data_IF_724176686534
#
_entry.id   IF_724176686534
#
_cell.length_a   1.000
_cell.length_b   1.000
_cell.length_c   1.000
_cell.angle_alpha   90.00
_cell.angle_beta   90.00
_cell.angle_gamma   90.00
#
_symmetry.space_group_name_H-M   'P 1'
#
loop_
_entity.id
_entity.type
_entity.pdbx_description
1 polymer ?
#
# COMPACT_ATOMS: atom_id res chain seq x y z
N UNK A 1 29.42 -9.63 -2.02
CA UNK A 1 30.42 -8.54 -3.11
C UNK A 1 29.99 -9.94 -4.39
N UNK A 2 30.68 -11.11 -4.14
CA UNK A 2 30.65 -12.33 -5.35
C UNK A 2 29.23 -12.82 -6.27
N UNK A 3 28.10 -12.42 -5.19
CA UNK A 3 26.84 -12.99 -5.58
C UNK A 3 25.84 -11.57 -6.73
N UNK A 4 26.43 -10.55 -6.13
CA UNK A 4 26.06 -9.04 -7.03
C UNK A 4 26.54 -9.34 -8.28
N UNK A 5 27.68 -9.71 -8.53
CA UNK A 5 28.73 -8.96 -9.50
C UNK A 5 28.42 -10.49 -9.95
N UNK A 6 28.01 -11.47 -10.11
CA UNK A 6 27.71 -12.99 -10.67
C UNK A 6 26.08 -12.04 -11.37
N UNK A 7 25.10 -11.86 -10.40
CA UNK A 7 24.01 -11.45 -11.08
C UNK A 7 24.09 -10.35 -11.81
N UNK A 8 25.07 -9.43 -11.50
CA UNK A 8 25.33 -8.21 -12.51
C UNK A 8 25.75 -8.59 -13.91
N UNK A 9 26.49 -9.42 -14.17
CA UNK A 9 27.22 -10.53 -15.75
C UNK A 9 25.84 -11.26 -15.77
N UNK A 10 25.25 -12.23 -15.31
CA UNK A 10 24.14 -12.80 -16.04
C UNK A 10 22.60 -11.39 -16.56
N UNK A 11 22.66 -10.59 -15.62
CA UNK A 11 21.56 -9.36 -16.13
C UNK A 11 22.45 -8.70 -17.55
N UNK A 12 23.55 -8.37 -17.45
CA UNK A 12 24.14 -7.83 -18.61
C UNK A 12 24.26 -8.56 -20.25
N UNK A 13 23.86 -10.15 -19.90
CA UNK A 13 23.93 -11.20 -20.94
C UNK A 13 23.05 -11.54 -21.19
N UNK A 14 20.97 -11.05 -20.59
CA UNK A 14 20.38 -11.30 -20.89
C UNK A 14 19.84 -10.21 -21.69
N UNK A 15 20.39 -8.93 -21.83
CA UNK A 15 19.67 -7.83 -22.28
C UNK A 15 19.73 -8.45 -23.99
N UNK A 16 18.52 -8.91 -24.07
CA UNK A 16 17.55 -8.68 -25.51
C UNK A 16 17.61 -7.55 -25.85
N UNK A 17 18.02 -6.69 -27.11
CA UNK A 17 17.61 -5.21 -27.88
C UNK A 17 16.04 -5.84 -28.25
N UNK A 18 15.42 -5.01 -27.50
CA UNK A 18 14.33 -4.72 -28.40
C UNK A 18 13.38 -3.94 -29.01
N UNK A 19 13.26 -3.46 -29.75
CA UNK A 19 13.13 -2.39 -31.06
C UNK A 19 12.41 -1.49 -30.38
N UNK A 20 12.19 -0.43 -31.30
CA UNK A 20 12.04 1.12 -31.37
C UNK A 20 10.93 1.56 -31.18
N UNK A 21 10.58 2.51 -29.94
CA UNK A 21 9.56 2.26 -29.50
C UNK A 21 8.35 2.77 -30.17
N UNK A 22 7.31 1.68 -29.65
CA UNK A 22 5.67 1.38 -30.56
C UNK A 22 5.02 2.39 -29.94
N UNK A 23 4.02 3.62 -30.71
CA UNK A 23 3.36 4.28 -29.90
C UNK A 23 3.06 4.32 -28.95
N UNK A 24 2.62 5.00 -28.06
CA UNK A 24 1.72 5.65 -26.79
C UNK A 24 0.11 4.84 -27.19
N UNK A 25 -0.44 4.49 -28.54
CA UNK A 25 -1.71 4.27 -29.12
C UNK A 25 -2.66 3.20 -27.81
N UNK A 26 -1.82 2.18 -28.24
CA UNK A 26 -2.27 0.80 -27.86
C UNK A 26 -3.24 0.43 -26.34
N UNK A 27 -2.36 1.19 -25.74
CA UNK A 27 -2.91 0.82 -23.88
C UNK A 27 -4.42 1.18 -23.69
N UNK A 28 -4.88 2.60 -24.25
CA UNK A 28 -6.10 3.46 -23.96
C UNK A 28 -7.35 2.87 -24.62
N UNK A 29 -7.03 2.06 -25.07
CA UNK A 29 -8.34 0.85 -25.96
C UNK A 29 -9.42 0.88 -24.77
N UNK A 30 -8.81 0.46 -23.39
CA UNK A 30 -9.66 0.60 -22.26
C UNK A 30 -10.83 0.81 -22.30
N UNK A 31 -10.58 2.52 -22.26
CA UNK A 31 -11.23 3.49 -21.39
C UNK A 31 -12.17 3.76 -22.83
N UNK A 32 -11.79 3.70 -23.74
CA UNK A 32 -12.21 3.89 -25.30
C UNK A 32 -11.06 4.76 -26.27
N UNK A 33 -11.36 5.22 -27.19
CA UNK A 33 -10.74 5.64 -28.69
C UNK A 33 -9.97 6.95 -28.36
N UNK A 34 -10.98 7.57 -27.90
CA UNK A 34 -10.72 9.14 -27.41
C UNK A 34 -10.77 9.88 -25.95
N UNK A 35 -10.06 10.81 -25.76
CA UNK A 35 -9.92 11.27 -24.56
C UNK A 35 -11.30 11.50 -24.18
N UNK A 36 -12.10 11.75 -24.85
CA UNK A 36 -13.64 12.56 -25.06
C UNK A 36 -13.73 11.20 -24.48
N UNK A 37 -14.31 10.09 -24.78
CA UNK A 37 -14.91 8.86 -24.65
C UNK A 37 -14.84 8.07 -22.89
N UNK A 38 -13.19 8.46 -23.24
CA UNK A 38 -12.67 8.20 -21.55
C UNK A 38 -13.07 8.68 -20.37
N UNK A 39 -12.91 10.19 -20.83
CA UNK A 39 -13.49 11.32 -19.62
C UNK A 39 -15.51 10.65 -19.27
N UNK A 40 -16.44 10.68 -21.18
CA UNK A 40 -17.73 10.17 -20.69
C UNK A 40 -17.92 9.20 -20.12
N UNK A 41 -16.81 8.16 -20.05
CA UNK A 41 -16.89 6.46 -19.20
C UNK A 41 -16.82 7.28 -17.67
N UNK A 42 -15.86 7.49 -17.22
CA UNK A 42 -15.70 7.83 -16.03
C UNK A 42 -16.78 8.82 -15.57
N UNK A 43 -16.97 9.92 -16.06
CA UNK A 43 -18.62 10.44 -16.05
C UNK A 43 -20.03 9.46 -15.40
N UNK A 44 -20.06 8.74 -16.45
CA UNK A 44 -20.88 7.42 -16.74
C UNK A 44 -20.75 6.71 -15.39
N UNK A 45 -19.74 6.15 -14.87
CA UNK A 45 -19.38 5.03 -13.93
C UNK A 45 -19.90 6.08 -12.56
N UNK A 46 -19.43 7.26 -12.57
CA UNK A 46 -19.40 7.98 -11.07
C UNK A 46 -20.21 8.49 -10.69
N UNK A 47 -21.14 9.17 -11.59
CA UNK A 47 -22.41 10.48 -11.52
C UNK A 47 -23.61 10.39 -12.69
N UNK A 48 -24.31 10.27 -12.30
CA UNK A 48 -25.29 9.51 -12.13
C UNK A 48 -26.65 10.86 -13.55
N UNK A 49 -26.13 12.16 -12.94
CA UNK A 49 -26.98 13.18 -13.79
C UNK A 49 -25.91 14.66 -13.20
N UNK A 50 -26.18 15.44 -14.23
CA UNK A 50 -26.09 16.81 -14.16
C UNK A 50 -24.20 16.71 -13.56
N UNK A 51 -23.13 16.49 -14.38
CA UNK A 51 -21.76 17.19 -14.18
C UNK A 51 -21.64 18.30 -13.97
N UNK A 52 -21.06 18.64 -13.33
CA UNK A 52 -20.43 20.49 -13.43
C UNK A 52 -19.25 20.52 -14.38
N UNK A 53 -19.20 21.03 -14.91
CA UNK A 53 -17.93 22.09 -15.51
C UNK A 53 -16.28 21.53 -14.95
N UNK A 54 -16.79 21.81 -13.38
CA UNK A 54 -15.49 21.74 -12.65
C UNK A 54 -15.57 20.02 -12.82
N UNK A 55 -15.94 19.38 -12.10
CA UNK A 55 -16.39 18.06 -12.20
C UNK A 55 -15.75 17.26 -13.26
N UNK A 56 -16.61 17.89 -14.40
CA UNK A 56 -15.38 17.17 -15.85
C UNK A 56 -13.99 17.59 -16.13
N UNK A 57 -13.68 18.63 -15.40
CA UNK A 57 -12.03 19.17 -15.69
C UNK A 57 -11.29 17.71 -14.91
N UNK A 58 -12.12 17.32 -13.49
CA UNK A 58 -11.12 16.40 -12.50
C UNK A 58 -11.14 14.98 -13.57
N UNK A 59 -11.90 14.71 -14.02
CA UNK A 59 -12.02 13.85 -14.38
C UNK A 59 -11.22 13.77 -16.33
N UNK A 60 -10.94 14.57 -16.84
CA UNK A 60 -9.99 15.00 -17.87
C UNK A 60 -8.94 14.87 -17.12
N UNK A 61 -8.39 15.84 -16.10
CA UNK A 61 -7.04 15.94 -15.45
C UNK A 61 -6.85 14.38 -14.95
N UNK A 62 -7.68 13.26 -14.76
CA UNK A 62 -7.73 11.70 -14.03
C UNK A 62 -7.11 10.97 -15.43
N UNK A 63 -7.75 11.11 -16.06
CA UNK A 63 -7.33 10.54 -17.60
C UNK A 63 -5.95 10.87 -17.91
N UNK A 64 -6.08 12.36 -18.27
CA UNK A 64 -4.45 13.08 -18.31
C UNK A 64 -3.31 12.22 -17.13
N UNK A 65 -3.76 11.96 -16.28
CA UNK A 65 -2.85 11.27 -14.69
C UNK A 65 -2.73 9.90 -15.25
N UNK A 66 -2.97 9.46 -15.80
CA UNK A 66 -3.26 7.56 -16.47
C UNK A 66 -2.44 7.76 -17.29
N UNK A 67 -2.46 8.38 -18.34
CA UNK A 67 -2.02 8.39 -19.67
C UNK A 67 -0.61 8.85 -19.24
N UNK A 68 -0.26 9.98 -18.69
CA UNK A 68 1.27 10.51 -18.32
C UNK A 68 2.01 9.72 -17.38
N UNK A 69 0.73 9.24 -16.33
CA UNK A 69 1.87 8.34 -15.67
C UNK A 69 2.04 6.58 -16.14
N UNK A 70 1.64 5.99 -17.32
CA UNK A 70 2.14 4.76 -17.93
C UNK A 70 3.01 5.00 -18.57
N UNK A 71 3.80 3.72 -18.11
CA UNK A 71 5.64 3.76 -18.98
C UNK A 71 4.65 2.61 -19.68
N UNK A 72 4.42 2.25 -21.23
CA UNK A 72 4.28 1.17 -21.80
C UNK A 72 5.74 -0.04 -21.68
N UNK A 73 6.52 0.70 -22.31
CA UNK A 73 7.92 -0.14 -22.67
C UNK A 73 8.84 0.02 -21.40
N UNK A 74 9.28 -0.27 -20.40
CA UNK A 74 10.29 -0.03 -19.79
C UNK A 74 12.03 0.48 -20.04
N UNK A 75 11.99 1.54 -19.68
CA UNK A 75 13.13 1.75 -20.13
C UNK A 75 14.01 1.08 -19.36
N UNK A 76 15.22 0.75 -20.39
CA UNK A 76 16.88 -0.23 -19.46
C UNK A 76 17.01 0.32 -18.28
N UNK A 77 17.33 2.01 -17.99
CA UNK A 77 17.20 2.42 -16.96
C UNK A 77 16.32 2.98 -16.24
N UNK A 78 16.83 3.78 -15.09
CA UNK A 78 15.67 4.41 -14.00
C UNK A 78 16.34 5.64 -13.62
N UNK A 79 15.35 6.50 -12.89
CA UNK A 79 16.02 7.63 -11.93
C UNK A 79 16.59 7.47 -10.70
N UNK A 80 17.18 6.29 -10.54
CA UNK A 80 17.70 6.05 -9.48
C UNK A 80 19.43 5.15 -10.38
N UNK A 81 19.69 5.06 -11.79
CA UNK A 81 20.95 4.62 -12.26
C UNK A 81 20.63 3.22 -12.02
N UNK A 82 19.66 2.58 -11.85
CA UNK A 82 19.23 1.11 -12.02
C UNK A 82 18.85 0.33 -13.35
N UNK A 83 18.74 -0.62 -13.29
CA UNK A 83 18.27 -1.41 -14.14
C UNK A 83 16.82 -1.41 -14.14
N UNK A 84 15.59 -1.25 -14.94
CA UNK A 84 14.21 -1.73 -14.47
C UNK A 84 14.24 -2.76 -15.24
N UNK A 85 13.40 -3.51 -13.67
CA UNK A 85 13.09 -5.06 -13.79
C UNK A 85 11.50 -5.22 -13.70
N UNK A 86 10.82 -4.36 -14.56
CA UNK A 86 9.50 -4.32 -15.19
C UNK A 86 9.45 -5.07 -16.39
N UNK A 87 8.91 -5.85 -16.81
CA UNK A 87 8.58 -6.75 -18.35
C UNK A 87 7.27 -6.11 -19.11
N UNK A 88 6.11 -5.42 -18.41
CA UNK A 88 4.98 -5.40 -18.93
C UNK A 88 4.79 -3.77 -18.48
N UNK A 89 4.01 -3.42 -19.37
CA UNK A 89 3.45 -1.70 -18.93
C UNK A 89 2.75 -1.53 -17.49
N UNK A 90 3.41 -0.42 -16.90
CA UNK A 90 2.77 -0.19 -15.86
C UNK A 90 2.87 1.25 -15.18
N UNK A 91 2.32 1.57 -14.11
CA UNK A 91 1.96 3.20 -13.95
C UNK A 91 3.41 3.20 -13.04
N UNK A 92 3.36 4.66 -13.05
CA UNK A 92 4.35 5.18 -12.21
C UNK A 92 3.75 6.25 -10.93
N UNK A 93 4.23 6.21 -9.30
CA UNK A 93 3.31 7.10 -9.00
C UNK A 93 3.13 8.47 -9.29
N UNK A 94 4.01 8.90 -9.85
CA UNK A 94 3.92 10.65 -10.60
C UNK A 94 3.62 10.41 -12.10
N UNK A 95 2.56 11.38 -12.54
CA UNK A 95 2.50 11.63 -13.70
C UNK A 95 3.39 12.45 -14.57
N UNK A 96 4.29 13.32 -13.60
CA UNK A 96 5.35 13.58 -13.77
C UNK A 96 6.71 13.70 -13.95
N UNK A 97 7.29 12.68 -14.60
CA UNK A 97 8.58 12.07 -15.19
C UNK A 97 9.66 13.22 -14.92
N UNK A 98 9.08 14.65 -15.27
CA UNK A 98 10.57 15.52 -15.01
C UNK A 98 10.70 16.42 -13.74
N UNK A 99 9.98 16.25 -13.12
CA UNK A 99 9.85 16.82 -11.62
C UNK A 99 10.73 16.18 -10.71
N UNK A 100 11.10 15.03 -10.89
CA UNK A 100 12.35 14.45 -9.62
C UNK A 100 12.77 13.55 -10.68
N UNK A 101 14.07 14.26 -11.41
CA UNK A 101 14.94 13.31 -12.18
C UNK A 101 15.21 11.77 -11.35
N UNK A 102 15.07 11.40 -10.36
CA UNK A 102 15.73 11.08 -9.12
C UNK A 102 14.95 9.92 -8.96
N UNK A 103 13.82 10.10 -8.85
CA UNK A 103 13.02 9.33 -7.83
C UNK A 103 11.04 9.03 -8.93
N UNK A 104 10.25 8.41 -8.31
CA UNK A 104 8.84 7.82 -8.70
C UNK A 104 8.69 7.59 -10.44
N UNK A 105 9.77 7.00 -10.90
CA UNK A 105 9.85 6.46 -12.88
C UNK A 105 9.70 5.54 -12.55
N UNK A 106 9.86 4.51 -11.41
CA UNK A 106 9.96 3.18 -11.23
C UNK A 106 8.35 2.53 -10.87
N UNK A 107 8.11 0.96 -10.96
CA UNK A 107 6.76 0.50 -10.66
C UNK A 107 7.35 0.08 -9.13
N UNK A 108 6.15 0.92 -8.00
CA UNK A 108 6.47 0.65 -6.60
C UNK A 108 5.67 -0.26 -6.00
N UNK A 109 6.27 -1.29 -5.03
CA UNK A 109 5.05 -2.52 -4.69
C UNK A 109 3.81 -2.45 -3.73
N UNK A 110 4.05 -1.66 -3.02
CA UNK A 110 2.69 -0.99 -2.64
C UNK A 110 1.59 -0.16 -3.53
N UNK A 111 2.32 1.19 -3.78
CA UNK A 111 1.60 2.22 -4.39
C UNK A 111 0.72 1.66 -5.85
N UNK A 112 1.28 0.43 -6.79
CA UNK A 112 0.74 -0.67 -7.16
C UNK A 112 -0.69 -1.12 -6.87
N UNK A 113 -1.08 -1.30 -5.55
CA UNK A 113 -2.17 -2.02 -5.13
C UNK A 113 -2.75 -0.81 -4.84
N UNK A 114 -2.20 0.09 -3.85
CA UNK A 114 -3.33 1.73 -4.62
C UNK A 114 -3.98 1.91 -5.62
N UNK A 115 -2.83 1.84 -7.11
CA UNK A 115 -3.17 2.51 -7.89
C UNK A 115 -3.98 1.76 -8.78
N UNK A 116 -3.61 0.16 -8.88
CA UNK A 116 -4.31 -0.88 -9.22
C UNK A 116 -6.27 -0.77 -9.27
N UNK A 117 -6.51 -0.35 -7.59
CA UNK A 117 -7.75 -0.14 -6.98
C UNK A 117 -9.02 1.15 -8.14
N UNK A 118 -7.54 2.19 -8.40
CA UNK A 118 -8.36 3.42 -8.98
C UNK A 118 -8.30 2.79 -10.90
N UNK A 119 -7.66 1.84 -10.97
CA UNK A 119 -7.96 2.01 -12.78
C UNK A 119 -8.53 0.47 -13.19
N UNK A 120 -8.78 -0.05 -12.06
CA UNK A 120 -9.95 -0.93 -11.75
C UNK A 120 -11.43 -0.60 -12.24
N UNK A 121 -11.32 0.29 -11.29
CA UNK A 121 -12.78 1.49 -11.38
C UNK A 121 -12.73 2.37 -12.99
N UNK A 122 -11.69 2.38 -13.24
CA UNK A 122 -11.94 3.04 -14.69
C UNK A 122 -11.24 2.14 -15.75
N UNK A 123 -11.61 0.87 -16.02
CA UNK A 123 -11.65 0.11 -16.60
C UNK A 123 -10.63 -0.23 -17.20
N UNK A 124 -9.49 -0.30 -16.50
CA UNK A 124 -8.03 -0.69 -16.61
C UNK A 124 -7.36 -2.24 -16.36
N UNK A 125 -8.26 -3.21 -15.84
CA UNK A 125 -8.19 -4.47 -15.94
C UNK A 125 -6.94 -5.14 -16.35
N UNK A 126 -6.32 -4.80 -17.40
CA UNK A 126 -5.76 -5.73 -18.09
C UNK A 126 -4.25 -5.10 -17.69
N UNK A 127 -4.06 -3.68 -17.32
CA UNK A 127 -3.06 -2.77 -17.01
C UNK A 127 -3.04 -3.31 -15.49
N UNK A 128 -3.59 -3.38 -14.64
CA UNK A 128 -3.94 -3.62 -13.61
C UNK A 128 -3.28 -5.18 -13.32
N UNK A 129 -3.83 -6.10 -14.13
CA UNK A 129 -2.58 -7.59 -14.34
C UNK A 129 -1.47 -7.67 -14.09
N UNK A 130 -1.17 -6.35 -15.33
CA UNK A 130 0.29 -6.67 -15.90
C UNK A 130 0.97 -6.10 -14.54
N UNK A 131 0.77 -5.15 -13.79
CA UNK A 131 1.75 -4.31 -12.67
C UNK A 131 1.79 -5.95 -11.95
N UNK A 132 0.45 -6.70 -11.21
CA UNK A 132 0.76 -8.13 -10.42
C UNK A 132 2.00 -8.87 -11.03
N UNK A 133 1.55 -9.13 -12.29
CA UNK A 133 2.76 -10.00 -13.03
C UNK A 133 3.83 -9.55 -12.80
N UNK A 134 4.11 -7.90 -13.23
CA UNK A 134 5.44 -7.85 -13.01
C UNK A 134 6.11 -7.64 -11.54
N UNK A 135 5.57 -7.47 -10.61
CA UNK A 135 6.11 -7.83 -9.08
C UNK A 135 6.38 -9.74 -8.78
N UNK A 136 5.17 -10.62 -9.46
CA UNK A 136 5.60 -11.95 -9.81
C UNK A 136 6.53 -12.24 -10.24
N UNK A 137 6.97 -12.15 -11.63
CA UNK A 137 7.80 -12.34 -12.63
C UNK A 137 9.13 -11.92 -11.55
N UNK A 138 9.19 -10.77 -10.75
CA UNK A 138 10.40 -10.50 -10.13
C UNK A 138 11.09 -11.19 -9.17
N UNK A 139 10.08 -11.75 -8.49
CA UNK A 139 10.31 -12.41 -7.49
C UNK A 139 10.39 -14.12 -8.46
N UNK A 140 10.08 -14.66 -9.37
CA UNK A 140 10.82 -15.93 -9.75
C UNK A 140 12.23 -15.45 -10.27
N UNK A 141 12.21 -14.65 -10.70
CA UNK A 141 13.51 -14.19 -11.32
C UNK A 141 15.17 -13.87 -10.08
N UNK A 142 14.22 -13.49 -8.93
CA UNK A 142 15.29 -12.69 -8.18
C UNK A 142 15.24 -13.06 -6.94
N UNK A 143 13.89 -13.81 -6.30
CA UNK A 143 13.58 -14.51 -5.22
C UNK A 143 13.34 -13.46 -3.70
N UNK A 144 12.88 -12.17 -4.56
CA UNK A 144 12.73 -11.03 -3.63
C UNK A 144 11.26 -10.23 -4.94
N UNK A 145 10.26 -9.77 -3.71
CA UNK A 145 9.60 -8.67 -4.59
C UNK A 145 10.76 -7.16 -3.74
N UNK A 146 10.91 -6.33 -4.38
CA UNK A 146 11.36 -5.31 -4.11
C UNK A 146 10.66 -3.97 -4.14
N UNK A 147 11.07 -3.14 -2.96
CA UNK A 147 10.33 -1.57 -3.02
C UNK A 147 9.89 -1.45 -3.73
N UNK A 148 11.04 -0.79 -5.20
CA UNK A 148 10.41 -0.74 -6.72
C UNK A 148 10.88 -1.53 -7.36
N UNK A 149 10.68 -1.39 -8.45
CA UNK A 149 10.87 -2.67 -9.60
C UNK A 149 12.06 -2.22 -10.18
N UNK A 150 13.42 -1.79 -9.86
CA UNK A 150 14.64 -1.18 -9.98
C UNK A 150 16.17 -2.20 -9.13
N UNK A 151 17.34 -2.36 -10.03
CA UNK A 151 18.00 -2.98 -9.36
C UNK A 151 18.82 -2.82 -8.12
N UNK A 152 18.59 -1.38 -7.79
CA UNK A 152 19.22 -0.87 -6.44
C UNK A 152 18.46 -1.44 -5.28
N UNK A 153 16.77 -1.62 -5.63
CA UNK A 153 15.90 -1.89 -4.43
C UNK A 153 15.92 -3.40 -4.56
N UNK A 154 16.35 -4.26 -4.74
CA UNK A 154 16.15 -5.75 -4.55
C UNK A 154 17.09 -6.15 -3.51
N UNK A 155 17.51 -5.11 -2.57
CA UNK A 155 17.69 -5.49 -1.06
C UNK A 155 16.38 -5.39 -0.02
N UNK A 156 15.67 -4.76 -0.42
CA UNK A 156 14.33 -3.96 0.13
C UNK A 156 13.02 -4.60 -0.73
N UNK A 157 12.01 -4.95 0.40
CA UNK A 157 10.96 -5.50 0.01
C UNK A 157 10.26 -4.07 0.32
N UNK A 158 8.54 -3.81 0.28
CA UNK A 158 8.12 -2.95 0.77
C UNK A 158 6.29 -3.91 1.49
N UNK A 159 5.13 -3.51 1.87
CA UNK A 159 4.14 -4.16 2.66
C UNK A 159 3.22 -5.32 1.34
N UNK A 160 3.14 -6.37 1.82
CA UNK A 160 3.01 -7.74 0.44
C UNK A 160 1.14 -7.33 0.36
N UNK A 161 0.90 -6.76 -0.75
CA UNK A 161 -0.92 -6.78 -1.20
C UNK A 161 -0.48 -7.79 -2.23
N UNK A 162 0.32 -8.46 -2.78
CA UNK A 162 -0.08 -8.95 -3.79
C UNK A 162 -1.22 -9.73 -3.63
N UNK A 163 -1.30 -10.53 -2.71
CA UNK A 163 -2.66 -11.47 -2.72
C UNK A 163 -3.81 -10.67 -2.57
N UNK A 164 -4.17 -9.58 -2.38
CA UNK A 164 -5.18 -8.44 -1.85
C UNK A 164 -5.53 -8.05 -3.58
N UNK A 165 -4.13 -7.59 -4.20
CA UNK A 165 -4.08 -7.26 -5.72
C UNK A 165 -4.96 -8.02 -6.36
N UNK A 166 -4.46 -9.70 -6.38
CA UNK A 166 -5.49 -10.87 -6.91
C UNK A 166 -6.90 -10.87 -6.87
N UNK A 167 -6.98 -10.55 -5.21
CA UNK A 167 -8.53 -10.80 -5.10
C UNK A 167 -9.58 -9.46 -5.94
N UNK A 168 -8.67 -8.60 -5.78
CA UNK A 168 -9.72 -7.36 -6.46
C UNK A 168 -9.53 -6.74 -7.86
N UNK A 169 -8.96 -8.20 -8.51
CA UNK A 169 -8.85 -8.88 -10.10
C UNK A 169 -9.70 -9.26 -10.36
N UNK A 170 -9.79 -10.66 -9.50
CA UNK A 170 -10.62 -11.63 -9.59
C UNK A 170 -12.64 -11.31 -9.10
N UNK A 171 -12.50 -10.91 -8.27
CA UNK A 171 -13.50 -9.90 -8.05
C UNK A 171 -14.42 -9.07 -8.98
N UNK A 172 -13.22 -8.23 -9.52
CA UNK A 172 -13.75 -7.40 -10.80
C UNK A 172 -13.92 -7.83 -11.90
N UNK A 173 -13.98 -9.44 -12.27
CA UNK A 173 -13.96 -9.95 -13.32
C UNK A 173 -13.61 -10.58 -14.31
N UNK A 174 -11.89 -10.78 -13.74
CA UNK A 174 -10.78 -11.59 -14.18
C UNK A 174 -10.82 -12.70 -14.41
N UNK A 175 -10.74 -13.32 -15.42
CA UNK A 175 -10.50 -15.08 -15.47
C UNK A 175 -9.34 -15.02 -14.71
N UNK A 176 -9.19 -16.20 -13.80
CA UNK A 176 -8.25 -16.98 -13.05
C UNK A 176 -7.51 -18.07 -13.71
N UNK A 177 -7.29 -17.55 -14.88
CA UNK A 177 -5.98 -18.35 -15.82
C UNK A 177 -4.27 -18.56 -15.46
N UNK A 178 -3.92 -19.09 -16.46
CA UNK A 178 -2.68 -19.59 -15.97
C UNK A 178 -1.60 -18.63 -15.41
N UNK A 179 -1.71 -17.88 -15.56
CA UNK A 179 -0.85 -16.32 -15.47
C UNK A 179 -1.15 -15.88 -14.00
N UNK A 180 -2.51 -15.82 -13.88
CA UNK A 180 -2.65 -15.72 -11.90
C UNK A 180 -2.53 -16.89 -11.18
N UNK A 181 -2.65 -17.35 -12.06
CA UNK A 181 -2.53 -19.09 -10.58
C UNK A 181 -1.11 -19.12 -10.51
N UNK A 182 0.14 -18.70 -11.42
CA UNK A 182 1.16 -18.99 -11.00
C UNK A 182 1.92 -17.27 -10.41
N UNK A 183 1.08 -16.56 -10.59
CA UNK A 183 1.74 -15.69 -9.70
C UNK A 183 0.97 -15.77 -8.32
N UNK A 184 0.12 -16.55 -7.99
CA UNK A 184 -0.21 -16.77 -6.18
C UNK A 184 0.31 -17.88 -6.32
N UNK A 185 0.95 -18.87 -6.88
CA UNK A 185 1.67 -19.31 -6.81
C UNK A 185 3.32 -18.86 -6.36
N UNK A 186 4.00 -17.77 -6.42
CA UNK A 186 4.70 -17.00 -6.67
C UNK A 186 4.57 -16.30 -4.76
N UNK A 187 3.54 -15.68 -5.15
CA UNK A 187 3.24 -15.42 -3.44
C UNK A 187 3.29 -16.23 -2.09
N UNK A 188 2.82 -17.94 -2.83
CA UNK A 188 3.20 -18.53 -1.75
C UNK A 188 4.40 -18.65 -1.04
N UNK A 189 5.26 -18.94 -2.18
CA UNK A 189 6.51 -18.97 -2.26
C UNK A 189 7.33 -17.94 -1.39
N UNK A 190 7.13 -16.42 -1.59
CA UNK A 190 7.54 -15.33 -1.31
C UNK A 190 6.58 -15.17 0.68
N UNK A 191 6.01 -15.47 0.36
CA UNK A 191 5.36 -16.13 1.74
C UNK A 191 6.18 -16.51 2.77
N UNK A 192 6.83 -17.76 2.30
CA UNK A 192 7.54 -18.66 3.26
C UNK A 192 8.74 -18.17 3.55
N UNK A 193 9.61 -17.89 2.07
CA UNK A 193 10.89 -17.22 2.09
C UNK A 193 11.31 -16.27 3.03
N UNK A 194 10.24 -15.16 2.70
CA UNK A 194 10.90 -13.43 2.85
C UNK A 194 10.22 -13.37 4.17
N UNK A 195 8.56 -14.00 4.54
CA UNK A 195 8.13 -13.84 5.62
C UNK A 195 7.72 -14.39 7.07
N UNK A 196 7.45 -15.99 6.31
CA UNK A 196 7.84 -16.49 8.01
C UNK A 196 7.96 -17.90 7.28
N UNK A 197 8.26 -18.95 7.51
CA UNK A 197 8.80 -20.31 7.44
C UNK A 197 7.68 -21.58 7.85
N UNK A 198 6.62 -20.89 7.81
CA UNK A 198 5.56 -22.15 8.46
C UNK A 198 5.37 -23.52 8.06
N UNK A 199 6.10 -24.08 6.30
CA UNK A 199 6.12 -25.01 6.24
C UNK A 199 7.67 -25.56 7.19
N UNK A 200 8.26 -25.27 6.95
CA UNK A 200 9.73 -26.22 7.63
C UNK A 200 10.21 -26.06 9.44
N UNK A 201 9.58 -24.50 9.73
CA UNK A 201 9.43 -24.06 11.31
C UNK A 201 10.89 -23.94 11.51
N UNK A 202 11.54 -23.61 10.16
CA UNK A 202 12.60 -22.48 10.62
C UNK A 202 13.09 -21.50 10.62
N UNK A 203 14.36 -20.52 11.11
CA UNK A 203 14.24 -19.08 11.17
C UNK A 203 14.70 -18.69 9.73
N UNK A 204 14.20 -18.03 9.62
CA UNK A 204 14.24 -17.25 8.55
C UNK A 204 15.05 -15.45 9.15
N UNK A 205 15.52 -14.96 8.15
CA UNK A 205 16.64 -13.92 8.30
C UNK A 205 15.96 -12.60 9.38
N UNK A 206 14.52 -13.11 9.40
CA UNK A 206 13.58 -11.41 9.99
C UNK A 206 13.27 -12.15 11.21
N UNK A 207 13.41 -14.13 12.03
CA UNK A 207 12.53 -13.89 13.20
C UNK A 207 14.08 -15.15 13.52
N UNK A 208 14.26 -14.86 14.95
CA UNK A 208 15.15 -15.61 15.58
C UNK A 208 14.05 -17.06 16.28
N UNK A 209 15.12 -17.80 16.35
CA UNK A 209 14.05 -18.96 17.17
C UNK A 209 13.26 -18.25 18.48
N UNK A 210 14.32 -17.62 19.36
CA UNK A 210 13.47 -16.86 20.63
C UNK A 210 12.33 -16.10 19.95
N UNK A 211 12.23 -15.07 18.98
CA UNK A 211 10.95 -14.52 18.64
C UNK A 211 9.95 -15.61 18.21
N UNK A 212 10.49 -16.53 17.20
CA UNK A 212 9.28 -17.57 16.62
C UNK A 212 8.91 -18.49 17.94
N UNK A 213 9.53 -18.90 18.98
CA UNK A 213 9.11 -18.96 19.92
C UNK A 213 7.88 -18.48 21.31
N UNK A 214 8.17 -17.24 21.27
CA UNK A 214 7.73 -15.75 21.85
C UNK A 214 6.46 -15.26 21.28
N UNK A 215 6.34 -15.63 19.93
CA UNK A 215 5.59 -14.69 19.49
C UNK A 215 4.75 -14.90 18.25
N UNK A 216 5.24 -16.57 17.93
CA UNK A 216 4.72 -17.29 16.60
C UNK A 216 4.69 -17.18 15.81
N UNK A 217 4.17 -16.77 14.72
CA UNK A 217 4.04 -16.49 13.48
C UNK A 217 4.11 -14.71 12.96
N UNK A 218 4.86 -14.00 13.97
CA UNK A 218 4.53 -12.64 14.24
C UNK A 218 5.46 -12.35 13.33
N UNK A 219 6.33 -11.53 12.34
CA UNK A 219 7.24 -11.08 11.91
C UNK A 219 7.81 -9.62 11.64
N UNK A 220 8.72 -8.77 11.54
CA UNK A 220 9.65 -7.63 11.81
C UNK A 220 10.23 -7.33 9.92
N UNK A 221 10.55 -6.30 10.05
CA UNK A 221 11.12 -5.54 8.93
C UNK A 221 13.00 -6.03 9.17
N UNK A 222 13.05 -6.32 8.05
CA UNK A 222 14.91 -7.03 7.81
C UNK A 222 15.52 -5.70 8.68
N UNK A 223 16.69 -6.92 9.44
CA UNK A 223 17.67 -6.11 10.18
C UNK A 223 18.60 -5.03 9.07
N UNK A 224 18.70 -3.48 9.78
CA UNK A 224 20.05 -2.93 8.59
C UNK A 224 20.07 -1.84 9.64
N UNK A 225 21.41 -1.52 9.45
CA UNK A 225 22.13 0.14 10.37
C UNK A 225 21.60 1.06 9.94
N UNK A 226 20.91 1.07 8.77
CA UNK A 226 20.34 2.56 8.65
C UNK A 226 18.38 2.58 8.82
N UNK A 227 18.14 3.31 9.68
CA UNK A 227 16.48 3.42 9.65
C UNK A 227 15.61 3.92 8.83
N UNK A 228 16.40 4.69 7.76
CA UNK A 228 15.83 5.15 6.85
C UNK A 228 15.19 3.53 5.91
N UNK A 229 16.15 2.88 5.87
CA UNK A 229 16.04 1.56 4.73
C UNK A 229 15.30 0.99 5.42
N UNK A 230 14.64 0.49 7.12
CA UNK A 230 13.62 0.05 7.38
C UNK A 230 12.18 0.88 6.97
N UNK A 231 12.32 2.36 7.16
CA UNK A 231 11.23 2.87 6.75
C UNK A 231 10.89 2.49 5.25
N UNK A 232 11.69 2.89 4.47
CA UNK A 232 11.47 1.97 2.71
C UNK A 232 10.95 0.93 2.54
N UNK A 233 11.01 0.15 3.96
CA UNK A 233 10.43 -1.47 4.05
C UNK A 233 8.96 -1.28 4.63
N UNK A 234 9.07 -0.78 5.18
CA UNK A 234 7.31 -0.36 6.25
C UNK A 234 6.48 0.59 5.24
N UNK A 235 7.33 1.26 3.97
CA UNK A 235 6.28 1.89 3.18
C UNK A 235 5.62 3.17 3.83
N UNK A 236 6.08 3.72 4.63
CA UNK A 236 6.06 4.98 5.09
C UNK A 236 7.78 5.67 5.51
N UNK A 237 7.93 5.71 4.40
CA UNK A 237 9.43 6.28 4.50
C UNK A 237 10.39 7.08 5.50
N UNK A 238 9.74 7.62 6.11
CA UNK A 238 10.44 8.73 7.29
C UNK A 238 8.96 8.78 8.12
N UNK A 239 9.14 7.91 8.82
CA UNK A 239 8.45 7.94 10.41
C UNK A 239 8.95 7.70 12.02
N UNK A 240 8.12 8.42 12.98
CA UNK A 240 9.26 8.13 14.14
C UNK A 240 9.29 6.64 14.34
N UNK A 241 8.01 6.10 14.47
CA UNK A 241 8.31 4.84 15.17
C UNK A 241 9.38 3.75 14.13
N UNK A 242 9.55 4.10 13.19
CA UNK A 242 10.88 3.21 12.69
C UNK A 242 12.40 3.99 12.84
N UNK A 243 12.13 5.15 12.50
CA UNK A 243 13.48 5.70 12.94
C UNK A 243 13.59 5.70 14.63
N UNK A 244 12.99 5.30 15.93
CA UNK A 244 12.96 4.87 16.57
C UNK A 244 13.56 3.59 17.26
N UNK A 245 12.63 2.92 17.05
CA UNK A 245 12.67 0.99 16.91
C UNK A 245 13.63 0.43 16.11
N UNK A 246 13.71 0.88 14.89
CA UNK A 246 13.77 0.21 13.42
C UNK A 246 13.48 -0.96 12.98
N UNK A 247 13.98 -2.10 13.20
CA UNK A 247 13.93 -3.36 13.33
C UNK A 247 13.31 -4.09 14.38
N UNK A 248 13.95 -3.50 15.68
CA UNK A 248 13.41 -3.62 17.08
C UNK A 248 12.21 -3.71 17.37
N UNK A 249 11.10 -3.76 16.33
CA UNK A 249 9.56 -4.12 17.06
C UNK A 249 9.15 -5.01 15.73
N UNK A 250 7.32 -5.34 16.22
CA UNK A 250 6.81 -6.28 15.43
C UNK A 250 5.98 -4.89 15.40
N UNK A 251 5.76 -4.73 13.82
CA UNK A 251 4.63 -3.95 13.40
C UNK A 251 3.41 -4.23 13.06
N UNK A 252 2.36 -3.91 13.87
CA UNK A 252 1.03 -4.03 13.44
C UNK A 252 0.59 -4.04 11.84
N UNK A 253 0.73 -2.82 11.40
CA UNK A 253 0.70 -2.79 9.58
C UNK A 253 1.06 -4.16 9.03
N UNK A 254 2.33 -4.46 9.44
CA UNK A 254 2.76 -5.88 8.66
C UNK A 254 2.16 -6.84 8.89
N UNK A 255 2.14 -7.19 10.09
CA UNK A 255 1.50 -8.52 10.46
C UNK A 255 -0.13 -8.83 10.45
N UNK A 256 -0.79 -7.57 10.52
CA UNK A 256 -2.02 -7.11 9.92
C UNK A 256 -2.46 -7.74 7.65
N UNK A 257 -1.31 -7.14 6.96
CA UNK A 257 -1.31 -7.33 5.69
C UNK A 257 -1.00 -9.16 5.55
N UNK A 258 0.12 -9.42 6.17
CA UNK A 258 0.30 -11.25 6.21
C UNK A 258 -1.04 -11.26 6.78
N UNK A 259 -1.70 -11.63 7.64
CA UNK A 259 -3.20 -11.92 8.12
C UNK A 259 -4.11 -12.03 6.97
N UNK A 260 -4.08 -10.92 6.38
CA UNK A 260 -5.03 -10.89 5.11
C UNK A 260 -4.34 -11.35 3.76
N UNK A 261 -3.29 -11.68 3.44
CA UNK A 261 -2.58 -12.33 2.36
C UNK A 261 -3.01 -13.70 2.85
N UNK A 262 -3.12 -13.91 4.08
CA UNK A 262 -3.04 -15.99 4.42
C UNK A 262 -4.41 -16.69 3.86
N UNK A 263 -5.59 -15.04 4.72
CA UNK A 263 -6.95 -14.99 5.07
C UNK A 263 -7.17 -15.24 3.54
N UNK A 264 -6.95 -14.32 2.00
CA UNK A 264 -7.06 -14.23 1.00
C UNK A 264 -6.60 -15.36 0.09
N UNK A 265 -5.47 -16.56 0.51
CA UNK A 265 -5.14 -17.53 -0.40
C UNK A 265 -6.13 -18.88 0.54
N UNK A 266 -6.74 -18.15 1.62
CA UNK A 266 -7.49 -19.40 2.32
C UNK A 266 -8.80 -19.60 1.35
N UNK A 267 -9.58 -17.98 0.94
CA UNK A 267 -10.57 -17.62 -0.02
C UNK A 267 -10.23 -18.28 -1.55
N UNK A 268 -9.26 -18.20 -2.03
CA UNK A 268 -8.67 -17.98 -2.95
C UNK A 268 -8.88 -19.64 -3.32
N UNK A 269 -8.37 -20.37 -2.18
CA UNK A 269 -8.56 -21.95 -2.56
C UNK A 269 -9.46 -22.66 -2.05
N UNK A 270 -10.77 -22.67 -1.64
CA UNK A 270 -12.08 -22.38 -1.34
C UNK A 270 -13.22 -22.12 -2.40
N UNK A 271 -12.77 -21.46 -3.44
CA UNK A 271 -13.58 -20.78 -4.42
C UNK A 271 -13.32 -22.02 -5.67
N UNK A 272 -14.50 -22.61 -5.92
CA UNK A 272 -14.11 -23.60 -7.42
C UNK A 272 -13.83 -23.12 -8.46
N UNK A 273 -14.00 -21.90 -8.31
CA UNK A 273 -14.08 -21.14 -9.81
C UNK A 273 -12.38 -20.08 -9.81
N UNK A 274 -11.71 -20.66 -8.56
CA UNK A 274 -10.28 -20.08 -8.52
C UNK A 274 -9.19 -21.04 -8.53
N UNK A 275 -8.74 -21.67 -6.71
CA UNK A 275 -8.03 -22.15 -6.49
C UNK A 275 -8.20 -24.02 -6.66
N UNK A 276 -9.08 -23.92 -5.84
CA UNK A 276 -10.09 -25.15 -5.57
C UNK A 276 -9.63 -26.36 -5.11
N UNK A 277 -8.53 -26.20 -3.99
CA UNK A 277 -7.73 -27.29 -3.54
C UNK A 277 -8.41 -26.86 -1.63
N UNK A 278 -8.93 -27.84 -1.38
CA UNK A 278 -9.46 -28.50 -0.19
C UNK A 278 -8.00 -28.32 1.06
N UNK A 279 -7.13 -28.82 0.19
CA UNK A 279 -6.04 -29.58 1.51
C UNK A 279 -5.08 -28.04 1.62
N UNK A 280 -5.05 -27.04 0.56
CA UNK A 280 -4.63 -25.53 0.72
C UNK A 280 -4.93 -25.09 1.80
N UNK A 281 -6.76 -24.76 1.10
CA UNK A 281 -7.31 -24.22 1.70
C UNK A 281 -7.69 -24.61 3.38
N UNK A 282 -7.70 -26.00 3.98
CA UNK A 282 -7.22 -26.18 5.16
C UNK A 282 -6.26 -25.55 6.00
N UNK A 283 -5.29 -26.10 5.06
CA UNK A 283 -3.89 -25.06 5.82
C UNK A 283 -4.14 -23.58 5.77
N UNK A 284 -4.24 -22.88 5.34
CA UNK A 284 -4.33 -21.68 5.22
C UNK A 284 -5.49 -21.42 6.27
N UNK A 285 -6.52 -21.42 6.32
CA UNK A 285 -7.39 -21.65 7.45
C UNK A 285 -7.03 -21.97 9.09
N UNK A 286 -6.08 -23.11 9.29
CA UNK A 286 -5.39 -23.12 10.43
C UNK A 286 -3.89 -22.15 10.43
N UNK A 287 -3.27 -21.57 9.65
CA UNK A 287 -2.27 -20.77 9.49
C UNK A 287 -2.81 -19.33 10.08
N UNK A 288 -4.26 -19.06 9.37
CA UNK A 288 -5.14 -17.60 9.70
C UNK A 288 -5.60 -17.57 11.16
N UNK A 289 -5.45 -19.00 11.97
CA UNK A 289 -6.02 -18.95 12.95
C UNK A 289 -4.73 -18.61 14.28
N UNK A 290 -3.90 -19.92 13.45
CA UNK A 290 -3.00 -19.58 14.70
C UNK A 290 -2.28 -17.75 14.60
N UNK A 291 -2.31 -17.07 13.61
CA UNK A 291 -1.56 -15.66 13.16
C UNK A 291 -2.79 -14.93 14.09
N UNK A 292 -3.94 -15.17 13.74
CA UNK A 292 -5.04 -14.47 14.78
C UNK A 292 -4.41 -14.36 16.00
N UNK A 293 -4.46 -15.43 17.21
CA UNK A 293 -4.04 -15.46 18.46
C UNK A 293 -2.96 -15.23 18.50
N UNK A 294 -1.63 -15.06 18.27
CA UNK A 294 -0.32 -14.51 17.89
C UNK A 294 -0.72 -13.40 18.25
N UNK A 295 -2.12 -12.73 17.03
CA UNK A 295 -2.07 -11.53 16.71
C UNK A 295 -2.43 -10.45 17.95
N UNK A 296 -3.36 -11.07 18.38
CA UNK A 296 -4.92 -10.49 19.47
C UNK A 296 -3.83 -10.33 20.73
N UNK A 297 -3.17 -11.44 21.08
CA UNK A 297 -2.30 -11.41 22.37
C UNK A 297 -1.23 -10.35 22.33
N UNK A 298 -0.19 -10.42 21.10
CA UNK A 298 0.97 -9.42 21.05
C UNK A 298 0.13 -7.73 20.88
N UNK A 299 -0.80 -7.55 19.96
CA UNK A 299 -1.00 -6.45 19.71
C UNK A 299 -2.18 -5.15 20.51
N UNK A 300 -2.83 -6.19 21.02
CA UNK A 300 -3.97 -5.54 21.72
C UNK A 300 -3.86 -4.76 23.17
N UNK A 301 -3.34 -3.32 23.50
CA UNK A 301 -3.07 -2.58 24.18
C UNK A 301 -4.93 -2.34 24.92
N UNK A 302 -4.67 -2.74 26.40
CA UNK A 302 -5.97 -2.33 26.96
C UNK A 302 -5.46 -1.39 28.30
N UNK A 303 -4.42 -0.57 28.15
CA UNK A 303 -3.94 0.61 28.79
C UNK A 303 -4.78 2.05 28.53
N UNK A 304 -6.09 2.16 29.40
CA UNK A 304 -6.24 3.59 29.48
C UNK A 304 -6.50 4.63 28.18
N UNK A 305 -5.51 5.19 28.15
CA UNK A 305 -5.98 6.25 26.94
C UNK A 305 -4.99 5.37 25.39
N UNK A 306 -4.55 4.50 25.63
CA UNK A 306 -3.44 3.60 25.35
C UNK A 306 -4.30 2.39 24.23
N UNK A 307 -5.53 2.29 24.59
CA UNK A 307 -6.28 1.23 24.67
C UNK A 307 -6.90 1.15 22.93
N UNK A 308 -6.06 0.26 21.97
CA UNK A 308 -6.21 0.24 21.29
C UNK A 308 -5.04 -1.04 20.20
N UNK A 309 -4.68 -1.21 19.08
CA UNK A 309 -3.58 -2.21 18.74
C UNK A 309 -2.42 -0.95 18.44
N UNK A 310 -1.42 -1.64 18.87
CA UNK A 310 -0.35 -0.63 18.86
C UNK A 310 1.01 -1.96 18.54
N UNK A 311 2.12 -1.11 17.70
CA UNK A 311 3.42 -1.96 18.03
C UNK A 311 3.93 -2.66 19.24
N UNK A 312 4.45 -3.04 18.80
CA UNK A 312 5.00 -4.40 20.13
C UNK A 312 6.91 -3.25 19.82
N UNK A 313 7.53 -3.22 20.96
CA UNK A 313 9.04 -3.07 21.15
C UNK A 313 9.70 -4.66 21.40
N UNK A 314 10.70 -4.68 20.73
CA UNK A 314 11.50 -6.02 21.04
C UNK A 314 12.86 -5.45 21.42
N UNK A 315 12.93 -4.17 21.93
CA UNK A 315 14.30 -3.63 22.67
C UNK A 315 14.00 -4.34 24.40
N UNK A 316 15.61 -4.80 24.51
CA UNK A 316 15.92 -5.57 25.45
C UNK A 316 15.45 -4.46 26.94
N UNK A 317 14.98 -4.92 28.11
CA UNK A 317 13.95 -3.68 29.40
C UNK A 317 13.33 -2.93 28.73
N UNK A 318 12.96 -2.87 27.62
CA UNK A 318 11.82 -1.56 26.54
C UNK A 318 10.96 -2.48 26.30
N UNK A 319 10.63 -3.75 26.16
CA UNK A 319 9.96 -4.82 25.73
C UNK A 319 8.10 -4.32 25.87
N UNK A 320 7.53 -4.48 25.42
CA UNK A 320 6.39 -4.24 25.33
C UNK A 320 5.33 -2.98 24.10
N UNK A 321 4.27 -2.62 24.93
CA UNK A 321 3.53 -1.91 23.51
C UNK A 321 4.13 -0.46 23.47
N UNK A 322 4.51 -0.14 22.10
CA UNK A 322 4.87 1.19 21.88
C UNK A 322 3.29 2.32 22.10
N UNK A 323 3.55 2.94 23.19
CA UNK A 323 2.83 3.93 23.56
C UNK A 323 2.49 4.93 22.53
N UNK A 324 2.05 4.96 21.41
CA UNK A 324 2.41 6.27 20.13
C UNK A 324 0.95 5.65 19.52
N UNK A 325 0.51 7.01 19.29
CA UNK A 325 -0.69 6.93 18.09
C UNK A 325 -0.32 7.15 16.91
N UNK A 326 0.09 5.69 16.09
CA UNK A 326 -0.15 5.14 14.62
C UNK A 326 -1.71 5.19 14.61
N UNK A 327 -2.09 5.63 13.14
CA UNK A 327 -3.20 5.49 12.75
C UNK A 327 -3.02 4.17 11.93
N UNK A 328 -1.93 3.71 11.47
CA UNK A 328 -1.97 2.48 10.91
C UNK A 328 -2.29 1.17 11.49
N UNK A 329 -1.82 1.38 12.63
CA UNK A 329 -1.86 0.45 13.73
C UNK A 329 -3.36 0.50 14.27
N UNK A 330 -3.95 1.35 13.77
CA UNK A 330 -5.77 1.08 14.33
C UNK A 330 -6.52 0.35 13.31
N UNK A 331 -6.66 1.17 12.12
CA UNK A 331 -7.16 0.61 10.53
C UNK A 331 -6.72 -0.66 9.63
N UNK A 332 -5.42 -0.73 9.79
CA UNK A 332 -5.39 -2.43 9.14
C UNK A 332 -5.89 -3.44 9.83
N UNK A 333 -5.88 -3.69 10.75
CA UNK A 333 -6.51 -4.58 11.48
C UNK A 333 -7.94 -4.30 11.42
N UNK A 334 -8.78 -3.32 11.35
CA UNK A 334 -10.30 -3.40 10.69
C UNK A 334 -10.45 -3.12 9.26
N UNK A 335 -9.36 -3.68 8.57
CA UNK A 335 -9.26 -3.53 6.69
C UNK A 335 -9.27 -5.21 6.67
N UNK A 336 -8.70 -5.53 7.57
CA UNK A 336 -8.40 -7.39 7.81
C UNK A 336 -9.57 -7.93 8.40
N UNK A 337 -9.75 -7.58 8.98
CA UNK A 337 -11.27 -7.86 10.24
C UNK A 337 -10.46 -8.62 10.95
N UNK A 338 -9.75 -8.39 11.69
CA UNK A 338 -8.51 -8.90 12.88
C UNK A 338 -9.40 -8.16 14.35
N UNK A 339 -9.83 -7.09 14.42
CA UNK A 339 -10.63 -6.46 15.36
C UNK A 339 -11.92 -7.63 15.67
N UNK A 340 -12.40 -7.89 17.04
CA UNK A 340 -13.61 -8.22 17.54
C UNK A 340 -14.26 -6.95 17.48
N UNK A 341 -15.73 -7.24 17.41
CA UNK A 341 -16.62 -5.79 17.43
C UNK A 341 -16.05 -5.04 18.43
N UNK A 342 -16.10 -5.72 19.92
CA UNK A 342 -15.55 -4.45 20.77
C UNK A 342 -14.66 -3.74 20.39
N UNK A 343 -13.45 -4.19 19.92
CA UNK A 343 -12.20 -3.76 19.49
C UNK A 343 -12.38 -2.55 18.42
N UNK A 344 -13.04 -3.06 17.23
CA UNK A 344 -13.97 -2.37 16.22
C UNK A 344 -14.51 -0.82 16.76
N UNK A 345 -15.31 -1.24 17.19
CA UNK A 345 -15.76 0.26 17.72
C UNK A 345 -15.26 0.99 18.61
N UNK A 346 -14.07 0.24 19.52
CA UNK A 346 -13.20 1.20 20.16
C UNK A 346 -12.24 1.93 19.39
N UNK A 347 -11.93 1.49 18.21
CA UNK A 347 -10.78 1.91 17.17
C UNK A 347 -11.73 2.79 16.66
N UNK A 348 -12.72 2.58 16.07
CA UNK A 348 -13.60 4.09 15.57
C UNK A 348 -13.62 5.03 16.76
N UNK A 349 -13.92 5.20 17.71
CA UNK A 349 -13.71 5.98 18.78
C UNK A 349 -12.70 6.39 18.71
N UNK A 350 -11.58 5.80 18.75
CA UNK A 350 -10.15 6.38 18.64
C UNK A 350 -9.76 7.24 17.62
N UNK A 351 -10.60 6.69 15.96
CA UNK A 351 -9.90 7.50 15.14
C UNK A 351 -11.22 8.77 14.96
N UNK A 352 -12.13 9.16 15.62
CA UNK A 352 -12.70 10.12 15.85
C UNK A 352 -12.01 10.77 16.52
N UNK A 353 -11.93 10.37 17.93
CA UNK A 353 -11.40 11.44 19.11
C UNK A 353 -9.66 11.61 18.76
N UNK A 354 -8.96 11.40 18.01
CA UNK A 354 -7.81 11.53 18.01
C UNK A 354 -6.50 11.53 16.58
N UNK A 355 -7.27 11.19 15.71
CA UNK A 355 -6.61 10.93 14.21
C UNK A 355 -8.04 12.50 13.24
N UNK A 356 -8.85 12.55 13.89
CA UNK A 356 -10.02 13.04 12.33
C UNK A 356 -10.02 14.36 12.83
N UNK A 357 -10.15 14.83 11.38
CA UNK A 357 -9.98 16.24 10.89
C UNK A 357 -11.58 17.06 10.33
N UNK A 358 -11.09 18.27 9.79
CA UNK A 358 -12.60 18.59 9.05
C UNK A 358 -11.75 18.28 7.41
N UNK A 359 -10.93 17.65 7.14
CA UNK A 359 -10.11 16.91 5.83
C UNK A 359 -10.16 15.68 5.81
N UNK A 360 -9.60 14.89 6.77
CA UNK A 360 -9.10 13.80 6.59
C UNK A 360 -9.17 13.34 8.38
N UNK A 361 -7.73 12.24 7.94
CA UNK A 361 -7.19 11.50 8.93
C UNK A 361 -5.63 11.61 9.44
N UNK A 362 -5.46 11.89 10.21
CA UNK A 362 -3.87 11.94 10.74
C UNK A 362 -3.14 11.13 10.63
N UNK A 363 -1.88 10.82 10.04
CA UNK A 363 -0.92 9.17 9.88
C UNK A 363 -0.57 9.39 11.67
N UNK A 364 -1.07 10.40 12.72
CA UNK A 364 -0.22 9.92 14.21
C UNK A 364 -1.16 11.34 14.80
N UNK A 365 -1.26 10.51 15.82
CA UNK A 365 -1.98 11.41 16.70
C UNK A 365 -1.10 12.33 18.24
N UNK A 366 -0.93 13.37 18.20
CA UNK A 366 -0.18 14.30 19.28
C UNK A 366 -0.89 14.14 20.91
N UNK A 367 -2.28 14.05 20.99
CA UNK A 367 -2.95 13.38 22.43
C UNK A 367 -2.39 12.18 22.49
N UNK A 368 -2.00 10.86 21.14
CA UNK A 368 -1.86 9.76 21.95
C UNK A 368 -0.36 9.89 21.61
N UNK A 369 0.71 10.66 22.27
CA UNK A 369 1.87 10.74 22.46
C UNK A 369 2.80 11.08 23.91
N UNK A 370 3.39 10.70 24.03
CA UNK A 370 4.19 11.10 25.89
C UNK A 370 4.93 12.82 25.01
N UNK A 371 4.69 13.73 26.22
CA UNK A 371 4.68 14.80 25.48
C UNK A 371 4.26 15.99 24.67
N UNK A 372 3.16 15.18 24.02
CA UNK A 372 2.43 15.91 22.95
C UNK A 372 3.02 17.11 21.97
N UNK A 373 4.61 16.73 21.37
CA UNK A 373 5.02 17.50 20.45
C UNK A 373 4.96 16.59 19.25
N UNK A 374 5.43 17.05 17.99
CA UNK A 374 5.73 16.89 16.68
C UNK A 374 6.89 16.13 16.72
N UNK A 375 7.60 15.08 15.94
CA UNK A 375 8.39 14.39 16.19
C UNK A 375 9.08 14.88 15.51
N UNK A 376 10.48 14.79 15.67
CA UNK A 376 11.69 15.68 14.17
C UNK A 376 12.28 14.59 14.53
N UNK A 377 13.59 14.79 12.89
CA UNK A 377 14.78 13.51 13.40
C UNK A 377 15.67 14.02 14.23
N UNK A 378 16.47 13.40 14.95
CA UNK A 378 17.23 13.20 16.28
C UNK A 378 18.34 14.03 15.56
N UNK A 379 18.61 14.82 14.33
CA UNK A 379 19.88 16.13 13.67
C UNK A 379 19.05 17.21 13.42
N UNK A 380 17.49 17.18 13.66
CA UNK A 380 16.84 18.07 14.10
C UNK A 380 16.36 19.32 12.22
N UNK A 381 16.82 18.45 11.70
CA UNK A 381 16.36 19.29 9.76
C UNK A 381 15.50 19.09 9.42
N UNK A 382 14.34 17.99 9.55
CA UNK A 382 12.89 17.85 9.04
C UNK A 382 12.27 16.90 9.97
N UNK A 383 10.80 17.38 9.87
CA UNK A 383 9.84 16.69 10.60
C UNK A 383 9.38 15.35 9.96
N UNK A 384 8.96 14.33 10.55
CA UNK A 384 8.56 12.74 9.66
C UNK A 384 7.69 13.69 8.90
N UNK A 385 7.85 13.11 7.36
CA UNK A 385 6.54 13.08 6.69
C UNK A 385 5.43 12.56 6.67
N UNK A 386 5.42 11.20 7.15
CA UNK A 386 4.47 10.22 7.77
C UNK A 386 3.81 10.28 9.32
N UNK A 387 3.98 11.65 9.65
CA UNK A 387 3.52 12.09 11.05
C UNK A 387 2.39 13.46 10.92
N UNK A 388 1.73 13.52 12.00
CA UNK A 388 0.98 14.48 12.46
C UNK A 388 1.65 15.77 11.61
N UNK A 389 0.85 17.06 11.41
CA UNK A 389 -0.53 16.70 10.51
C UNK A 389 -0.61 15.92 9.22
N UNK A 390 -0.02 15.25 9.07
CA UNK A 390 -0.28 14.58 7.47
C UNK A 390 -0.83 13.69 7.32
N UNK A 391 -1.88 14.06 5.95
CA UNK A 391 -3.00 12.68 6.37
C UNK A 391 -2.99 12.59 4.52
N UNK A 392 -2.89 11.04 4.47
CA UNK A 392 -2.05 10.26 3.55
C UNK A 392 -3.12 9.18 3.18
N UNK A 393 -2.83 9.41 1.34
CA UNK A 393 -4.42 8.88 0.86
C UNK A 393 -4.25 7.97 0.91
N UNK A 394 -3.30 6.31 0.94
CA UNK A 394 -3.62 5.09 1.16
C UNK A 394 -4.01 4.67 2.80
N UNK A 395 -3.74 5.92 3.63
CA UNK A 395 -4.29 5.39 5.16
C UNK A 395 -5.67 5.84 4.82
N UNK A 396 -6.49 6.77 4.19
CA UNK A 396 -7.70 7.40 4.57
C UNK A 396 -8.62 6.18 3.54
N UNK A 397 -7.66 4.99 2.75
CA UNK A 397 -8.52 4.34 1.79
C UNK A 397 -8.45 2.72 2.45
N UNK A 398 -7.39 3.05 3.47
CA UNK A 398 -7.65 1.56 4.79
C UNK A 398 -8.73 1.90 5.49
N UNK A 399 -8.83 2.51 6.19
CA UNK A 399 -9.42 3.46 7.84
C UNK A 399 -11.17 3.51 6.76
N UNK A 400 -11.56 3.32 5.97
CA UNK A 400 -12.62 4.20 5.27
C UNK A 400 -13.25 2.46 5.06
N UNK A 401 -12.60 1.79 4.04
CA UNK A 401 -12.95 0.45 4.03
C UNK A 401 -12.86 -0.62 5.25
N UNK A 402 -12.07 -0.11 6.22
CA UNK A 402 -12.00 -0.75 7.60
C UNK A 402 -13.15 -0.43 8.51
N UNK A 403 -13.48 0.63 8.51
CA UNK A 403 -14.83 1.22 9.30
C UNK A 403 -16.14 0.25 8.91
N UNK A 404 -16.18 0.27 7.33
CA UNK A 404 -17.43 -0.45 6.64
C UNK A 404 -17.33 -1.71 7.09
N UNK A 405 -16.15 -2.47 6.89
CA UNK A 405 -15.87 -4.13 7.44
C UNK A 405 -17.06 -4.47 8.42
N UNK A 406 -17.15 -3.22 9.21
CA UNK A 406 -17.68 -3.58 10.84
C UNK A 406 -18.81 -2.57 10.79
N UNK A 407 -19.58 -2.15 9.52
CA UNK A 407 -20.62 -1.74 9.89
C UNK A 407 -21.03 -0.15 10.42
N UNK A 408 -19.69 0.59 10.61
CA UNK A 408 -19.50 1.79 10.49
C UNK A 408 -19.83 2.52 8.74
N UNK A 409 -20.83 2.12 8.45
CA UNK A 409 -21.01 3.00 7.18
C UNK A 409 -21.06 4.74 7.15
N UNK A 410 -22.03 4.71 7.77
CA UNK A 410 -22.11 6.49 8.48
C UNK A 410 -21.29 7.31 8.71
N UNK A 411 -19.88 7.14 9.65
CA UNK A 411 -18.45 7.49 9.71
C UNK A 411 -17.94 7.63 8.64
N UNK A 412 -17.75 6.16 7.98
CA UNK A 412 -16.58 6.02 6.56
C UNK A 412 -17.08 6.72 5.59
N UNK A 413 -18.80 7.04 5.60
CA UNK A 413 -19.11 7.91 4.14
C UNK A 413 -19.11 9.23 4.45
N UNK A 414 -19.14 9.37 5.83
CA UNK A 414 -18.52 11.03 6.31
C UNK A 414 -17.08 11.61 6.17
N UNK A 415 -16.30 10.62 6.25
CA UNK A 415 -14.52 11.01 5.83
C UNK A 415 -14.73 10.28 4.73
N UNK A 416 -15.21 10.30 3.54
CA UNK A 416 -15.21 10.01 1.84
C UNK A 416 -15.85 10.89 1.65
N UNK A 417 -16.60 11.58 1.85
CA UNK A 417 -17.20 13.18 1.64
C UNK A 417 -16.04 14.40 2.00
N UNK A 418 -15.24 14.15 3.24
CA UNK A 418 -14.39 15.24 3.35
C UNK A 418 -13.82 15.41 2.42
N UNK A 419 -13.28 14.17 2.30
CA UNK A 419 -11.92 13.52 1.54
C UNK A 419 -12.38 14.20 0.07
N UNK A 420 -13.35 13.76 -1.09
CA UNK A 420 -13.89 14.47 -2.39
C UNK A 420 -13.91 15.87 -2.15
N UNK A 421 -14.25 16.15 -1.30
CA UNK A 421 -14.72 17.70 -1.30
C UNK A 421 -13.57 18.53 -1.26
N UNK A 422 -12.57 17.90 -0.13
CA UNK A 422 -11.17 18.11 -0.28
C UNK A 422 -10.23 18.60 -1.61
N UNK A 423 -10.44 17.18 -2.43
CA UNK A 423 -9.72 16.68 -3.59
C UNK A 423 -10.37 18.12 -4.65
N UNK A 424 -11.97 18.44 -4.50
CA UNK A 424 -12.48 19.40 -5.87
C UNK A 424 -12.00 20.42 -5.38
N UNK A 425 -11.71 21.44 -3.95
CA UNK A 425 -11.30 22.37 -3.82
C UNK A 425 -10.14 22.88 -4.20
N UNK A 426 -9.72 21.79 -3.83
CA UNK A 426 -7.86 22.04 -4.22
C UNK A 426 -7.45 21.66 -5.57
N UNK A 427 -7.91 20.69 -6.38
CA UNK A 427 -8.08 20.78 -7.82
C UNK A 427 -8.69 22.46 -8.14
N UNK A 428 -9.18 22.97 -7.94
CA UNK A 428 -9.98 24.21 -8.45
C UNK A 428 -9.08 25.10 -7.89
N UNK A 429 -8.36 25.35 -6.93
CA UNK A 429 -7.49 26.09 -6.53
C UNK A 429 -5.56 25.80 -7.26
N UNK A 430 -5.65 24.50 -7.70
CA UNK A 430 -4.01 24.23 -8.02
C UNK A 430 -3.94 23.60 -9.27
N UNK A 431 -5.04 23.70 -9.95
CA UNK A 431 -5.32 22.06 -11.36
C UNK A 431 -4.49 20.98 -11.24
N UNK A 432 -4.19 20.37 -9.64
CA UNK A 432 -3.39 19.42 -9.34
C UNK A 432 -4.07 18.39 -8.18
N UNK A 433 -3.79 17.41 -8.37
CA UNK A 433 -4.00 16.58 -6.81
C UNK A 433 -2.45 15.96 -6.11
N UNK A 434 -2.61 16.41 -5.24
CA UNK A 434 -1.24 16.01 -4.81
C UNK A 434 -1.05 14.65 -3.67
N UNK A 435 0.06 14.43 -3.49
CA UNK A 435 0.54 13.08 -2.88
C UNK A 435 -0.12 12.60 -1.84
N UNK A 436 0.33 13.99 -0.57
CA UNK A 436 -0.45 13.93 0.77
C UNK A 436 -0.85 15.48 0.59
N UNK A 437 -1.97 15.17 2.11
CA UNK A 437 -2.44 16.24 2.54
C UNK A 437 -2.46 16.73 3.77
N UNK A 438 -3.07 18.23 4.31
CA UNK A 438 -3.67 18.19 5.72
C UNK A 438 -4.61 17.10 6.18
N UNK A 439 -4.78 16.90 7.75
CA UNK A 439 -6.43 16.42 8.04
C UNK A 439 -6.94 17.56 8.39
N UNK A 440 -6.42 18.65 8.45
CA UNK A 440 -7.47 19.31 8.93
C UNK A 440 -6.75 20.86 8.45
N UNK A 441 -7.92 21.78 8.27
CA UNK A 441 -7.59 23.10 7.33
C UNK A 441 -6.51 24.11 8.36
N UNK A 442 -6.74 23.82 9.20
CA UNK A 442 -5.89 25.25 10.38
C UNK A 442 -4.65 24.77 10.75
N UNK A 443 -4.28 23.66 9.95
CA UNK A 443 -2.55 23.38 10.26
C UNK A 443 -1.93 23.11 8.34
N UNK A 444 -1.02 23.26 8.90
CA UNK A 444 0.36 23.03 7.53
C UNK A 444 0.44 22.08 7.41
N UNK A 445 0.57 21.86 5.92
CA UNK A 445 1.45 20.28 5.17
C UNK A 445 2.78 20.22 6.14
N UNK A 446 3.25 19.30 6.65
CA UNK A 446 5.01 19.37 6.93
C UNK A 446 5.36 18.36 5.47
N UNK A 447 6.12 19.02 4.98
CA UNK A 447 7.23 18.79 3.82
C UNK A 447 8.30 17.21 3.85
N UNK A 448 8.40 17.21 5.81
CA UNK A 448 9.51 16.05 5.40
C UNK A 448 10.91 16.76 4.81
N UNK A 449 11.53 15.37 3.89
CA UNK A 449 12.93 15.70 3.79
C UNK A 449 12.45 15.91 1.70
N UNK A 450 11.28 15.98 1.52
CA UNK A 450 11.34 16.21 0.06
C UNK A 450 9.92 16.87 0.07
N UNK A 451 9.82 17.89 -0.59
CA UNK A 451 8.41 18.85 -1.03
C UNK A 451 7.27 17.75 -1.71
N UNK A 452 6.21 18.54 -1.31
CA UNK A 452 4.85 17.62 -1.80
C UNK A 452 4.55 17.69 -3.28
N UNK A 453 4.65 16.59 -3.66
CA UNK A 453 4.04 16.02 -5.38
C UNK A 453 3.17 16.29 -5.60
N UNK A 454 2.81 16.96 -7.01
CA UNK A 454 1.67 17.05 -7.78
C UNK A 454 1.11 16.06 -8.50
N UNK A 455 0.17 15.25 -8.97
CA UNK A 455 -0.09 14.34 -9.41
C UNK A 455 0.44 12.99 -8.76
N UNK A 456 -0.13 12.29 -8.07
CA UNK A 456 -0.16 11.15 -7.35
C UNK A 456 -1.28 9.84 -7.83
N UNK A 457 -0.86 9.03 -8.08
CA UNK A 457 -1.71 7.70 -8.23
C UNK A 457 -2.60 6.98 -7.08
N UNK A 458 -1.89 6.97 -5.77
CA UNK A 458 -2.82 6.72 -4.79
C UNK A 458 -3.84 7.60 -4.31
N UNK A 459 -3.82 9.19 -4.36
CA UNK A 459 -4.67 9.92 -4.30
C UNK A 459 -5.82 10.42 -5.15
N UNK A 460 -4.85 9.68 -6.88
CA UNK A 460 -6.44 9.43 -7.72
C UNK A 460 -7.27 8.51 -7.74
N UNK A 461 -7.01 7.48 -7.09
CA UNK A 461 -7.15 6.22 -7.00
C UNK A 461 -7.85 5.99 -5.55
N UNK A 462 -7.87 6.96 -4.77
CA UNK A 462 -8.88 7.01 -3.47
C UNK A 462 -9.49 8.04 -3.76
N UNK A 463 -9.69 8.77 -4.44
CA UNK A 463 -10.68 9.67 -5.00
C UNK A 463 -11.56 9.07 -6.11
N UNK A 464 -11.45 8.02 -6.50
CA UNK A 464 -12.41 7.51 -7.94
C UNK A 464 -13.14 6.49 -6.57
N UNK A 465 -12.23 5.89 -6.14
CA UNK A 465 -12.93 4.67 -4.90
C UNK A 465 -13.83 5.23 -4.04
N UNK A 466 -13.78 6.50 -3.71
CA UNK A 466 -14.78 7.29 -2.85
C UNK A 466 -16.01 7.73 -3.63
N UNK A 467 -15.36 8.13 -5.17
CA UNK A 467 -16.62 8.96 -5.73
C UNK A 467 -17.79 7.91 -6.12
N UNK A 468 -16.89 6.26 -6.22
CA UNK A 468 -18.00 5.39 -6.69
C UNK A 468 -18.76 4.80 -5.40
N UNK A 469 -18.33 5.33 -4.14
CA UNK A 469 -18.85 4.45 -3.09
C UNK A 469 -20.18 5.97 -2.72
N UNK A 470 -19.96 6.83 -3.19
CA UNK A 470 -20.91 7.79 -2.64
C UNK A 470 -21.76 8.04 -3.78
N UNK A 471 -21.49 7.66 -4.78
CA UNK A 471 -22.56 7.49 -5.70
C UNK A 471 -23.67 6.19 -5.77
N UNK A 472 -22.96 5.11 -4.86
CA UNK A 472 -24.30 4.36 -4.76
C UNK A 472 -24.17 3.04 -5.72
N UNK A 473 -22.88 3.17 -6.80
CA UNK A 473 -22.87 2.32 -7.84
C UNK A 473 -22.16 1.15 -7.65
#
# INVERSE_FOLDING_TARGET
>A
MDLLLKLRQSLLQKIVIVGSPKKRGDLYRFLGSTKEERVDKLIKIFLRENVTNEKKKIFEYIVDFWERSTIEIPHKTSGFKGINLAKRPFVTPTGDNDALSFAFGEQYRWDTFFQNRGLILAGGLELAKGQLLNLTDVFEEFRRIPNALVSPFLSRPQPPFEMRMVMDLLEAGLSCDNEVQHAVQMIEEELVSEWFDYQTGKQNHRQSEELVKKYGLLTRYEPHSNPFMVGCEDGKDHNWVVATYSYHHLPVQLNAILYGTVTSLETYYKSPDWGNNTEKASLYGLLRQRMYDDFQKTFWCESGKWMGFRDYSLIQNKEGHILYGDLSAEVFPLFFKLATEEQALRIKDNIASFYAGDIGLATSSLKLREGGSVPVEPQGQWKFQWEYPNCWPPLMMIAVEGLKNYGFVKEAKEYERKWVVHIEKEFERTGGIAEKHVFDSSVKIEEGFYGVMQGFGWTVATYLWFMKDLSGV
#
